data_IF_464704517806
#
_entry.id   IF_464704517806
#
_cell.length_a   1.000
_cell.length_b   1.000
_cell.length_c   1.000
_cell.angle_alpha   90.00
_cell.angle_beta   90.00
_cell.angle_gamma   90.00
#
_symmetry.space_group_name_H-M   'P 1'
#
loop_
_entity.id
_entity.type
_entity.pdbx_description
1 polymer ?
#
# COMPACT_ATOMS: atom_id res chain seq x y z
N UNK A 1 1.82 -22.62 31.00
CA UNK A 1 0.80 -22.43 31.77
C UNK A 1 0.36 -21.44 31.23
N UNK A 2 0.58 -20.16 30.62
CA UNK A 2 -0.43 -19.08 30.23
C UNK A 2 -0.89 -19.81 28.91
N UNK A 3 0.13 -20.40 27.84
CA UNK A 3 -0.53 -20.90 26.67
C UNK A 3 -1.75 -21.50 26.86
N UNK A 4 -1.68 -22.39 27.51
CA UNK A 4 -2.81 -23.29 27.95
C UNK A 4 -3.72 -22.22 28.50
N UNK A 5 -3.72 -21.95 29.74
CA UNK A 5 -4.91 -20.80 29.83
C UNK A 5 -5.74 -19.80 28.62
N UNK A 6 -4.64 -19.60 28.04
CA UNK A 6 -5.38 -18.67 26.76
C UNK A 6 -5.98 -19.70 26.06
N UNK A 7 -5.60 -20.72 25.49
CA UNK A 7 -6.15 -21.58 24.75
C UNK A 7 -7.14 -22.34 25.31
N UNK A 8 -7.66 -22.02 26.47
CA UNK A 8 -8.82 -22.22 27.04
C UNK A 8 -9.61 -21.56 27.10
N UNK A 9 -9.10 -20.24 26.82
CA UNK A 9 -10.17 -18.89 27.43
C UNK A 9 -10.71 -19.51 25.58
N UNK A 10 -9.98 -19.16 24.34
CA UNK A 10 -10.15 -19.67 23.38
C UNK A 10 -11.55 -20.81 22.89
N UNK A 11 -11.17 -21.87 23.73
CA UNK A 11 -12.21 -22.91 23.47
C UNK A 11 -13.22 -22.49 24.48
N UNK A 12 -13.24 -21.19 25.31
CA UNK A 12 -14.40 -21.34 26.27
C UNK A 12 -15.42 -20.10 24.53
N UNK A 13 -14.71 -19.54 24.30
CA UNK A 13 -15.55 -18.43 23.62
C UNK A 13 -16.15 -19.43 22.32
N UNK A 14 -15.22 -20.63 21.83
CA UNK A 14 -16.02 -21.08 20.73
C UNK A 14 -17.08 -21.70 20.97
N UNK A 15 -16.97 -22.97 21.88
CA UNK A 15 -17.73 -23.51 22.67
C UNK A 15 -19.07 -23.16 23.30
N UNK A 16 -18.94 -21.42 23.80
CA UNK A 16 -19.76 -21.02 24.79
C UNK A 16 -19.95 -21.96 26.31
N UNK A 17 -18.93 -22.92 26.78
CA UNK A 17 -19.01 -23.20 27.80
C UNK A 17 -17.54 -22.92 28.71
N UNK A 18 -17.78 -22.64 29.93
CA UNK A 18 -16.95 -22.79 31.29
C UNK A 18 -16.69 -24.12 31.83
N UNK A 19 -15.47 -24.01 31.42
CA UNK A 19 -15.08 -26.10 32.36
C UNK A 19 -15.30 -25.79 33.12
N UNK A 20 -15.31 -27.22 34.30
CA UNK A 20 -15.78 -27.35 35.47
C UNK A 20 -13.93 -27.08 36.15
N UNK A 21 -13.86 -26.90 37.22
CA UNK A 21 -12.78 -27.03 38.43
C UNK A 21 -13.58 -27.81 39.65
N UNK A 22 -13.40 -29.41 38.93
CA UNK A 22 -14.09 -30.75 40.18
C UNK A 22 -13.21 -30.48 41.72
N UNK A 23 -12.10 -30.25 40.95
CA UNK A 23 -11.08 -30.36 42.21
C UNK A 23 -11.22 -28.35 43.00
N UNK A 24 -11.77 -28.26 43.13
CA UNK A 24 -11.66 -26.60 43.87
C UNK A 24 -12.69 -27.16 45.21
N UNK A 25 -11.56 -27.80 45.80
CA UNK A 25 -11.98 -27.79 46.96
C UNK A 25 -11.87 -26.52 47.82
N UNK A 26 -10.58 -25.85 48.16
CA UNK A 26 -9.83 -25.20 48.81
C UNK A 26 -10.33 -23.78 48.30
N UNK A 27 -11.64 -23.43 48.40
CA UNK A 27 -12.08 -21.67 47.68
C UNK A 27 -12.03 -21.42 49.11
N UNK A 28 -11.69 -19.82 49.27
CA UNK A 28 -11.68 -19.25 50.42
C UNK A 28 -12.87 -18.55 50.49
N UNK A 29 -13.22 -19.13 51.76
CA UNK A 29 -14.96 -18.81 52.22
C UNK A 29 -15.13 -17.08 52.35
N UNK A 30 -13.95 -16.50 52.15
CA UNK A 30 -13.90 -14.95 52.34
C UNK A 30 -14.51 -14.61 50.68
N UNK A 31 -13.87 -15.17 50.16
CA UNK A 31 -14.27 -15.06 48.35
C UNK A 31 -16.12 -15.33 48.25
N UNK A 32 -16.85 -15.60 49.23
CA UNK A 32 -18.05 -16.21 49.24
C UNK A 32 -19.08 -14.56 49.17
N UNK A 33 -18.16 -13.46 49.29
CA UNK A 33 -18.93 -12.06 50.17
C UNK A 33 -19.12 -11.44 48.33
N UNK A 34 -18.06 -11.75 47.63
CA UNK A 34 -17.95 -11.64 45.84
C UNK A 34 -18.71 -11.72 45.10
N UNK A 35 -20.20 -11.23 44.91
CA UNK A 35 -21.36 -11.95 44.03
C UNK A 35 -21.21 -11.91 42.42
N UNK A 36 -20.07 -11.43 41.91
CA UNK A 36 -19.96 -11.64 40.60
C UNK A 36 -18.96 -12.48 40.58
N UNK A 37 -18.00 -13.25 41.71
CA UNK A 37 -17.19 -14.20 41.07
C UNK A 37 -18.14 -15.65 41.66
N UNK A 38 -17.28 -16.84 40.73
CA UNK A 38 -18.10 -17.79 40.25
C UNK A 38 -16.90 -19.15 40.10
N UNK A 39 -17.13 -19.99 40.89
CA UNK A 39 -16.04 -21.38 40.79
C UNK A 39 -16.85 -22.27 40.31
N UNK A 40 -16.90 -22.79 38.89
CA UNK A 40 -18.02 -23.75 39.04
C UNK A 40 -16.90 -25.20 39.11
N UNK A 41 -17.88 -25.95 39.74
CA UNK A 41 -17.72 -27.00 39.73
C UNK A 41 -18.09 -28.28 38.71
N UNK A 42 -19.30 -28.08 37.55
CA UNK A 42 -20.06 -28.19 36.34
C UNK A 42 -19.73 -27.64 35.26
N UNK A 43 -19.41 -27.99 33.85
CA UNK A 43 -19.75 -27.44 33.30
C UNK A 43 -21.00 -26.24 32.99
N UNK A 44 -20.54 -24.95 32.88
CA UNK A 44 -22.08 -24.53 32.67
C UNK A 44 -21.76 -23.40 31.12
N UNK A 45 -22.85 -23.57 30.63
CA UNK A 45 -23.36 -23.29 29.00
C UNK A 45 -23.55 -21.32 29.13
N UNK A 46 -23.11 -21.03 28.40
CA UNK A 46 -22.95 -19.49 28.40
C UNK A 46 -24.33 -19.14 27.15
N UNK A 47 -24.94 -18.08 27.19
CA UNK A 47 -25.23 -17.52 25.53
C UNK A 47 -24.15 -16.97 25.02
N UNK A 48 -23.05 -16.31 25.33
CA UNK A 48 -21.85 -15.73 24.56
C UNK A 48 -20.72 -15.52 25.63
N UNK A 49 -19.86 -15.66 25.15
CA UNK A 49 -18.18 -15.03 25.87
C UNK A 49 -17.61 -14.39 25.02
N UNK A 50 -18.01 -12.92 25.83
CA UNK A 50 -17.59 -11.56 24.60
C UNK A 50 -16.06 -11.40 25.02
N UNK A 51 -15.77 -11.67 26.16
CA UNK A 51 -14.28 -11.27 26.40
C UNK A 51 -13.72 -11.95 27.25
N UNK A 52 -12.37 -12.23 27.88
CA UNK A 52 -11.67 -12.97 29.00
C UNK A 52 -10.19 -11.88 29.05
N UNK A 53 -10.17 -11.96 30.56
CA UNK A 53 -8.58 -11.28 31.10
C UNK A 53 -7.99 -12.82 31.57
N UNK A 54 -7.24 -12.92 30.77
CA UNK A 54 -6.04 -13.62 31.50
C UNK A 54 -4.90 -12.95 32.27
N UNK A 55 -5.10 -13.73 33.81
CA UNK A 55 -3.54 -13.13 34.54
C UNK A 55 -2.94 -14.27 34.35
N UNK A 56 -1.48 -14.06 34.17
CA UNK A 56 -0.16 -15.39 34.47
C UNK A 56 0.79 -14.58 35.45
N UNK A 57 0.14 -14.99 37.04
CA UNK A 57 0.97 -14.95 37.87
C UNK A 57 1.94 -16.53 38.46
N UNK A 58 3.51 -15.94 37.68
CA UNK A 58 4.02 -17.63 37.91
C UNK A 58 5.26 -16.78 39.10
N UNK A 59 5.62 -18.15 39.72
CA UNK A 59 6.82 -18.33 40.53
C UNK A 59 8.04 -17.12 40.31
N UNK A 60 8.04 -16.53 38.91
CA UNK A 60 8.83 -15.99 38.24
C UNK A 60 8.40 -13.96 38.83
N UNK A 61 9.95 -13.32 38.71
CA UNK A 61 9.19 -12.22 39.34
C UNK A 61 8.78 -11.39 37.73
N UNK A 62 8.23 -11.75 37.13
CA UNK A 62 7.70 -11.42 35.50
C UNK A 62 6.54 -12.02 35.81
N UNK A 63 4.77 -11.09 35.78
CA UNK A 63 3.46 -11.78 35.59
C UNK A 63 3.56 -10.81 34.56
N UNK A 64 2.52 -11.15 33.54
CA UNK A 64 1.45 -10.73 32.25
C UNK A 64 0.01 -10.91 32.60
N UNK A 65 -0.95 -10.16 31.81
CA UNK A 65 -2.40 -9.76 31.19
C UNK A 65 -2.30 -9.64 30.44
N UNK A 66 -3.53 -10.47 30.42
CA UNK A 66 -3.72 -10.53 28.25
C UNK A 66 -5.55 -10.11 28.43
N UNK A 67 -5.71 -9.42 27.71
CA UNK A 67 -7.32 -9.03 27.38
C UNK A 67 -7.52 -9.74 25.48
N UNK A 68 -8.48 -10.74 25.86
CA UNK A 68 -9.30 -11.01 24.81
C UNK A 68 -9.88 -10.94 24.07
N UNK A 69 -10.51 -10.37 23.21
CA UNK A 69 -11.66 -9.72 22.74
C UNK A 69 -12.59 -10.92 21.52
N UNK A 70 -13.75 -11.32 21.85
CA UNK A 70 -14.65 -11.89 20.92
C UNK A 70 -14.38 -11.92 19.30
N UNK A 71 -13.85 -12.03 17.93
CA UNK A 71 -13.58 -11.88 17.01
C UNK A 71 -14.34 -11.08 16.27
N UNK A 72 -15.96 -11.25 16.38
CA UNK A 72 -17.47 -10.85 16.31
C UNK A 72 -16.81 -8.89 16.30
N UNK A 73 -16.69 -8.73 17.07
CA UNK A 73 -16.48 -7.38 17.65
C UNK A 73 -15.57 -6.32 16.21
N UNK A 74 -14.54 -7.27 16.35
CA UNK A 74 -13.08 -7.32 15.00
C UNK A 74 -13.79 -6.80 13.85
N UNK A 75 -14.83 -7.84 13.13
CA UNK A 75 -15.26 -8.10 12.21
C UNK A 75 -16.18 -7.18 11.97
N UNK A 76 -17.05 -6.44 13.02
CA UNK A 76 -17.82 -5.52 13.09
C UNK A 76 -17.32 -4.16 12.91
N UNK A 77 -16.15 -4.01 13.13
CA UNK A 77 -15.61 -2.66 12.51
C UNK A 77 -15.27 -2.62 11.52
N UNK A 78 -15.52 -4.08 10.12
CA UNK A 78 -15.24 -3.76 8.67
C UNK A 78 -16.73 -3.29 8.42
N UNK A 79 -16.04 -2.53 7.03
CA UNK A 79 -16.99 -2.33 5.87
C UNK A 79 -17.27 -3.80 5.66
N UNK A 80 -18.84 -3.60 5.00
CA UNK A 80 -19.55 -4.96 4.51
C UNK A 80 -19.12 -5.76 3.18
N UNK A 81 -18.22 -4.31 2.47
CA UNK A 81 -17.74 -5.59 1.35
C UNK A 81 -16.56 -5.94 1.60
N UNK A 82 -15.82 -5.35 2.58
CA UNK A 82 -14.73 -5.99 2.51
C UNK A 82 -14.60 -7.32 4.01
N UNK A 83 -15.45 -7.21 4.61
CA UNK A 83 -15.81 -8.50 5.16
C UNK A 83 -16.56 -9.96 4.38
N UNK A 84 -16.75 -9.08 3.25
CA UNK A 84 -17.48 -10.16 2.39
C UNK A 84 -16.82 -10.77 1.65
N UNK A 85 -15.11 -9.98 1.23
CA UNK A 85 -14.37 -10.50 0.62
C UNK A 85 -13.37 -11.42 1.41
N UNK A 86 -13.51 -10.98 2.66
CA UNK A 86 -12.57 -11.77 3.62
C UNK A 86 -13.39 -13.37 3.80
N UNK A 87 -14.69 -13.13 3.93
CA UNK A 87 -15.27 -14.26 4.29
C UNK A 87 -15.04 -15.44 3.01
N UNK A 88 -15.20 -14.86 1.68
CA UNK A 88 -14.80 -15.77 0.74
C UNK A 88 -13.37 -16.31 0.84
N UNK A 89 -12.44 -15.76 0.95
CA UNK A 89 -11.05 -15.78 0.74
C UNK A 89 -10.74 -17.21 1.59
N UNK A 90 -11.57 -16.61 3.29
CA UNK A 90 -11.02 -17.52 4.44
C UNK A 90 -11.84 -19.13 4.18
N UNK A 91 -13.05 -18.93 3.87
CA UNK A 91 -13.68 -20.04 3.62
C UNK A 91 -13.04 -21.15 2.52
N UNK A 92 -11.97 -20.06 1.65
CA UNK A 92 -11.35 -20.96 0.49
C UNK A 92 -10.49 -21.56 0.60
N UNK A 93 -9.40 -21.47 1.74
CA UNK A 93 -8.64 -21.62 2.18
C UNK A 93 -8.65 -23.02 3.50
N UNK A 94 -10.09 -22.63 4.44
CA UNK A 94 -10.52 -24.13 5.18
C UNK A 94 -10.85 -25.01 4.63
N UNK A 95 -11.34 -24.75 2.71
CA UNK A 95 -12.13 -25.95 2.56
C UNK A 95 -10.55 -26.76 1.71
N UNK A 96 -9.34 -25.85 1.70
CA UNK A 96 -7.85 -26.38 0.84
C UNK A 96 -7.16 -27.18 2.33
N UNK A 97 -7.27 -26.98 4.07
CA UNK A 97 -6.76 -27.27 5.19
C UNK A 97 -7.51 -28.78 5.05
N UNK A 98 -8.73 -28.48 5.23
CA UNK A 98 -9.88 -29.74 5.63
C UNK A 98 -9.43 -31.04 4.86
N UNK A 99 -9.27 -30.54 3.63
CA UNK A 99 -8.96 -31.17 2.15
C UNK A 99 -7.54 -32.14 2.92
N UNK A 100 -6.77 -31.25 3.20
CA UNK A 100 -5.05 -31.64 3.19
C UNK A 100 -4.82 -32.02 4.71
N UNK A 101 -5.93 -31.93 5.62
CA UNK A 101 -5.57 -32.54 6.98
C UNK A 101 -6.63 -34.11 6.81
N UNK A 102 -8.14 -34.44 6.18
CA UNK A 102 -8.32 -35.14 5.73
C UNK A 102 -7.16 -36.19 4.63
N UNK A 103 -6.67 -36.00 3.77
CA UNK A 103 -5.61 -36.65 3.27
C UNK A 103 -4.89 -37.24 4.45
N UNK A 104 -4.20 -36.24 4.84
CA UNK A 104 -2.68 -36.86 5.69
C UNK A 104 -3.54 -37.77 7.09
N UNK A 105 -4.81 -37.22 7.62
CA UNK A 105 -5.36 -38.75 8.61
C UNK A 105 -5.47 -40.08 8.03
N UNK A 106 -6.00 -39.91 5.93
CA UNK A 106 -5.84 -41.43 5.78
C UNK A 106 -4.36 -42.09 5.16
N UNK A 107 -3.25 -41.12 5.25
CA UNK A 107 -2.10 -41.25 4.84
C UNK A 107 -1.29 -41.44 6.19
N UNK A 108 -1.93 -41.60 7.11
CA UNK A 108 -1.05 -41.71 8.44
C UNK A 108 -0.14 -40.43 8.57
N UNK A 109 -0.15 -39.44 8.17
CA UNK A 109 0.82 -38.52 7.41
C UNK A 109 0.47 -37.08 8.13
N UNK A 110 -0.14 -37.15 9.40
CA UNK A 110 -0.59 -35.53 9.84
C UNK A 110 0.82 -34.65 10.72
N UNK A 111 1.47 -35.26 10.86
CA UNK A 111 2.96 -34.82 11.29
C UNK A 111 3.87 -34.55 9.91
N UNK A 112 4.19 -33.65 9.99
CA UNK A 112 5.45 -33.73 8.37
C UNK A 112 6.56 -32.89 9.35
N UNK A 113 7.92 -33.72 9.90
CA UNK A 113 8.83 -33.12 10.32
C UNK A 113 9.29 -32.50 8.66
N UNK A 114 9.85 -31.40 9.54
CA UNK A 114 10.85 -30.44 8.93
C UNK A 114 12.07 -30.56 9.21
N UNK A 115 13.37 -30.82 8.40
CA UNK A 115 14.76 -30.77 8.25
C UNK A 115 15.35 -29.64 8.53
N UNK A 116 14.48 -28.60 8.29
CA UNK A 116 15.04 -27.21 7.54
C UNK A 116 14.21 -25.88 7.92
N UNK A 117 14.77 -24.91 8.69
CA UNK A 117 13.89 -23.49 8.15
C UNK A 117 13.38 -23.32 6.48
N UNK A 118 12.28 -22.80 6.36
CA UNK A 118 11.87 -22.42 5.27
C UNK A 118 12.22 -21.29 4.54
N UNK A 119 13.55 -20.36 4.73
CA UNK A 119 14.60 -19.29 4.82
C UNK A 119 16.20 -19.29 5.76
N UNK A 120 16.50 -19.32 4.79
CA UNK A 120 18.43 -18.79 4.57
C UNK A 120 18.82 -18.24 5.79
N UNK A 121 19.61 -18.29 6.92
CA UNK A 121 19.86 -17.84 7.78
C UNK A 121 20.10 -16.32 8.19
N UNK A 122 20.58 -16.08 6.57
CA UNK A 122 21.01 -14.10 6.54
C UNK A 122 19.43 -13.94 6.69
N UNK A 123 18.24 -14.31 6.21
CA UNK A 123 17.10 -13.74 6.04
C UNK A 123 16.51 -13.68 7.02
N UNK A 124 16.45 -14.61 8.42
CA UNK A 124 16.26 -14.68 9.43
C UNK A 124 15.95 -13.48 9.97
N UNK A 125 16.41 -12.57 10.23
CA UNK A 125 16.05 -11.25 10.62
C UNK A 125 14.79 -10.13 10.21
N UNK A 126 14.54 -10.11 8.55
CA UNK A 126 13.88 -9.51 7.58
C UNK A 126 12.94 -10.34 8.01
N UNK A 127 12.71 -11.38 7.50
CA UNK A 127 11.47 -12.58 8.25
C UNK A 127 10.75 -12.06 9.18
N UNK A 128 11.28 -12.24 9.81
CA UNK A 128 10.55 -12.34 11.47
C UNK A 128 10.18 -10.66 11.69
N UNK A 129 10.63 -10.01 11.16
CA UNK A 129 10.05 -7.97 11.25
C UNK A 129 9.24 -7.70 10.00
N UNK A 130 8.65 -8.65 9.03
CA UNK A 130 7.94 -8.63 8.29
C UNK A 130 7.14 -9.44 8.88
N UNK A 131 5.28 -8.78 9.44
CA UNK A 131 4.62 -9.22 9.67
C UNK A 131 3.46 -9.65 7.87
N UNK A 132 3.92 -9.16 7.01
CA UNK A 132 3.46 -8.97 5.42
C UNK A 132 4.01 -10.63 5.24
N UNK A 133 5.19 -10.80 5.17
CA UNK A 133 6.23 -12.47 5.10
C UNK A 133 4.91 -13.10 4.64
N UNK A 134 5.11 -13.96 3.32
CA UNK A 134 4.18 -15.32 3.30
C UNK A 134 5.34 -16.27 2.89
N UNK A 135 5.00 -17.88 3.11
CA UNK A 135 5.71 -18.68 2.56
C UNK A 135 4.99 -19.45 0.87
N UNK A 136 5.61 -19.95 0.45
CA UNK A 136 5.30 -20.25 -0.99
C UNK A 136 5.76 -21.83 -1.28
N UNK A 137 4.64 -23.00 -1.31
CA UNK A 137 4.95 -23.92 -1.89
C UNK A 137 5.68 -24.38 -3.26
N UNK A 138 6.98 -24.83 -3.07
CA UNK A 138 7.36 -25.09 -4.39
C UNK A 138 6.56 -26.30 -5.31
N UNK A 139 6.24 -25.88 -6.18
CA UNK A 139 4.98 -26.80 -6.80
C UNK A 139 5.60 -28.30 -7.48
N UNK A 140 6.73 -28.18 -7.22
CA UNK A 140 8.31 -29.43 -8.10
C UNK A 140 8.13 -30.60 -6.69
N UNK A 141 8.87 -29.96 -5.96
CA UNK A 141 9.05 -30.54 -4.50
C UNK A 141 8.35 -30.42 -3.38
N UNK A 142 6.92 -30.10 -3.38
CA UNK A 142 6.32 -29.26 -2.24
C UNK A 142 6.65 -28.86 -0.94
N UNK A 143 8.23 -28.52 -1.26
CA UNK A 143 8.49 -27.88 -0.24
C UNK A 143 8.22 -26.37 0.03
N UNK A 144 8.13 -25.94 1.31
CA UNK A 144 7.92 -24.31 1.92
C UNK A 144 8.91 -23.79 1.68
N UNK A 145 9.28 -22.61 1.10
CA UNK A 145 10.10 -21.09 0.99
C UNK A 145 9.19 -19.97 0.99
N UNK A 146 10.14 -19.09 1.82
CA UNK A 146 10.04 -17.52 1.39
C UNK A 146 10.69 -17.28 -0.26
N UNK A 147 9.73 -16.56 -1.03
CA UNK A 147 10.61 -16.08 -2.07
C UNK A 147 11.37 -14.86 -1.92
N UNK A 148 12.97 -14.74 -1.99
CA UNK A 148 13.81 -14.20 -1.88
C UNK A 148 13.56 -12.94 -2.20
N UNK A 149 12.53 -12.80 -3.54
CA UNK A 149 11.87 -11.01 -4.10
C UNK A 149 11.06 -10.89 -3.29
N UNK A 150 10.39 -11.65 -2.39
CA UNK A 150 9.65 -10.70 -1.61
C UNK A 150 9.78 -10.56 -0.41
N UNK A 151 11.11 -11.13 0.61
CA UNK A 151 11.97 -10.64 1.25
C UNK A 151 12.52 -9.25 1.62
N UNK A 152 11.87 -8.10 1.96
CA UNK A 152 11.77 -6.84 2.61
C UNK A 152 12.81 -6.32 3.30
N UNK A 153 13.60 -5.38 3.01
CA UNK A 153 14.00 -4.39 4.06
C UNK A 153 13.45 -4.06 4.81
N UNK A 154 13.45 -3.46 6.48
CA UNK A 154 12.72 -2.83 7.49
C UNK A 154 12.12 -1.75 6.99
N UNK A 155 12.85 -0.69 6.38
CA UNK A 155 12.30 0.46 6.00
C UNK A 155 11.14 0.45 4.63
N UNK A 156 11.28 -0.49 3.87
CA UNK A 156 10.24 -1.24 2.81
C UNK A 156 9.05 -1.71 3.79
N UNK A 157 9.38 -1.98 4.60
CA UNK A 157 7.90 -2.79 5.57
C UNK A 157 7.54 -2.28 5.97
N UNK A 158 8.34 -0.62 6.97
CA UNK A 158 6.84 0.23 7.36
C UNK A 158 6.25 1.03 5.97
N UNK A 159 7.09 0.93 5.13
CA UNK A 159 6.18 1.77 4.03
C UNK A 159 5.14 1.06 3.81
N UNK A 160 5.35 -0.35 3.53
CA UNK A 160 4.11 -1.14 3.11
C UNK A 160 2.76 -1.41 3.93
N UNK A 161 3.27 -1.28 4.91
CA UNK A 161 2.71 -1.45 6.59
C UNK A 161 1.93 0.03 6.43
N UNK A 162 2.29 1.44 6.58
CA UNK A 162 1.84 2.78 5.98
C UNK A 162 0.67 2.59 5.28
N UNK A 163 0.95 2.00 3.88
CA UNK A 163 0.20 1.70 3.23
C UNK A 163 -1.34 0.95 3.08
N UNK A 164 -0.95 -0.01 3.79
CA UNK A 164 -1.87 -0.97 4.11
C UNK A 164 -3.10 -0.34 4.85
N UNK A 165 -2.68 0.40 6.37
CA UNK A 165 -3.30 0.65 7.16
C UNK A 165 -4.00 1.70 6.45
N UNK A 166 -3.40 2.94 5.64
CA UNK A 166 -4.21 3.45 4.60
C UNK A 166 -5.63 3.30 4.07
N UNK A 167 -5.79 1.95 3.56
CA UNK A 167 -6.59 1.45 3.06
C UNK A 167 -6.11 0.59 1.41
N UNK A 168 -4.87 0.92 1.11
CA UNK A 168 -4.40 0.81 -0.16
C UNK A 168 -4.33 -1.02 -0.80
N UNK A 169 -4.84 -1.46 -1.31
CA UNK A 169 -4.63 -2.99 -1.48
C UNK A 169 -3.40 -3.38 -2.35
N UNK A 170 -2.15 -3.56 -1.46
CA UNK A 170 -1.21 -4.36 -1.64
C UNK A 170 -1.16 -5.10 -2.86
N UNK A 171 -2.18 -6.00 -3.08
CA UNK A 171 -2.22 -6.78 -4.11
C UNK A 171 -3.59 -6.98 -4.91
N UNK A 172 -3.87 -5.62 -5.57
CA UNK A 172 -4.63 -5.23 -6.90
C UNK A 172 -3.91 -6.22 -7.71
N UNK A 173 -4.56 -6.77 -7.99
CA UNK A 173 -4.31 -7.66 -9.37
C UNK A 173 -4.17 -6.12 -10.32
N UNK A 174 -3.30 -6.17 -11.13
CA UNK A 174 -3.59 -5.09 -12.19
C UNK A 174 -4.75 -5.06 -13.21
N UNK A 175 -5.65 -5.80 -12.48
CA UNK A 175 -7.19 -5.77 -13.25
C UNK A 175 -7.99 -4.57 -13.28
N UNK A 176 -7.38 -3.59 -12.15
CA UNK A 176 -8.19 -2.18 -12.66
C UNK A 176 -6.55 -1.38 -12.81
N UNK A 177 -6.49 -1.20 -13.44
CA UNK A 177 -4.80 -0.42 -13.58
C UNK A 177 -4.84 0.66 -13.00
N UNK A 178 -3.91 0.66 -12.00
CA UNK A 178 -3.17 1.30 -11.01
C UNK A 178 -3.47 3.08 -11.88
N UNK A 179 -3.83 4.30 -11.17
CA UNK A 179 -4.03 5.46 -11.78
C UNK A 179 -3.07 5.31 -12.64
N UNK A 180 -1.64 5.30 -12.27
CA UNK A 180 -0.20 5.27 -13.31
C UNK A 180 -0.58 4.55 -14.26
N UNK A 181 -1.00 3.03 -14.75
CA UNK A 181 -1.36 2.48 -15.69
C UNK A 181 -2.11 2.86 -16.15
N UNK A 182 -3.52 3.71 -15.95
CA UNK A 182 -4.01 4.45 -16.79
C UNK A 182 -3.60 5.51 -17.42
N UNK A 183 -2.67 6.51 -16.80
CA UNK A 183 -2.07 7.39 -17.18
C UNK A 183 -0.53 7.12 -17.92
N UNK A 184 -0.31 6.22 -17.67
CA UNK A 184 0.87 5.52 -18.56
C UNK A 184 0.29 5.36 -19.85
N UNK A 185 -0.94 4.51 -20.23
CA UNK A 185 -1.20 4.31 -21.41
C UNK A 185 -2.17 5.23 -22.00
N UNK A 186 -2.23 6.46 -21.77
CA UNK A 186 -2.88 7.24 -22.42
C UNK A 186 -1.95 8.26 -22.78
N UNK A 187 -0.52 8.22 -21.82
CA UNK A 187 0.43 8.69 -22.65
C UNK A 187 1.30 7.96 -23.54
N UNK A 188 1.44 6.79 -23.23
CA UNK A 188 1.69 5.75 -24.53
C UNK A 188 0.85 6.18 -25.93
N UNK A 189 -0.34 5.88 -25.93
CA UNK A 189 -0.86 5.87 -27.09
C UNK A 189 -1.13 7.95 -27.53
N UNK A 190 -1.13 8.30 -26.84
CA UNK A 190 -0.50 9.84 -27.56
C UNK A 190 1.11 10.23 -27.70
N UNK A 191 1.95 9.81 -27.29
CA UNK A 191 3.33 9.45 -28.17
C UNK A 191 3.20 8.82 -29.69
N UNK A 192 2.28 7.70 -29.37
CA UNK A 192 2.23 6.64 -30.71
C UNK A 192 1.52 7.60 -31.58
N UNK A 193 1.21 8.36 -31.43
CA UNK A 193 0.27 9.42 -31.97
C UNK A 193 0.72 10.63 -33.17
N UNK A 194 1.39 11.06 -32.49
CA UNK A 194 2.67 12.16 -32.30
C UNK A 194 3.86 11.34 -33.30
N UNK A 195 4.08 10.05 -32.91
CA UNK A 195 5.59 9.23 -33.76
C UNK A 195 4.69 8.75 -35.20
N UNK A 196 3.72 8.21 -34.74
CA UNK A 196 3.09 6.99 -36.19
C UNK A 196 2.97 7.59 -37.40
N UNK A 197 3.14 8.77 -37.26
CA UNK A 197 2.54 9.08 -38.77
C UNK A 197 3.75 10.07 -39.03
N UNK A 198 4.81 10.49 -38.65
CA UNK A 198 6.12 11.52 -39.15
C UNK A 198 7.50 10.66 -39.59
N UNK A 199 7.27 9.87 -40.42
CA UNK A 199 8.70 9.44 -41.20
C UNK A 199 10.22 10.00 -40.51
N UNK A 200 10.24 11.47 -40.56
CA UNK A 200 11.62 11.75 -40.27
C UNK A 200 11.25 13.41 -39.79
N UNK A 201 10.51 13.52 -38.65
CA UNK A 201 10.76 14.02 -37.66
C UNK A 201 11.62 14.40 -36.71
N UNK A 202 12.64 15.51 -36.88
CA UNK A 202 13.64 15.26 -35.72
C UNK A 202 13.74 15.58 -34.78
N UNK A 203 12.55 14.30 -33.98
CA UNK A 203 12.35 14.29 -32.18
C UNK A 203 13.43 14.54 -31.46
N UNK A 204 13.66 15.86 -31.10
CA UNK A 204 15.10 16.44 -30.22
C UNK A 204 15.59 15.26 -29.12
N UNK A 205 14.37 15.88 -28.62
CA UNK A 205 14.34 15.69 -26.86
C UNK A 205 13.00 14.82 -26.66
N UNK A 206 13.10 14.55 -25.22
CA UNK A 206 11.73 13.85 -24.30
C UNK A 206 11.97 14.17 -23.06
N UNK A 207 10.74 15.02 -22.68
CA UNK A 207 10.84 14.87 -20.98
C UNK A 207 9.91 14.45 -20.49
N UNK A 208 9.84 13.44 -18.99
CA UNK A 208 8.65 12.62 -18.62
C UNK A 208 8.58 13.39 -16.97
N UNK A 209 8.07 13.33 -16.46
CA UNK A 209 7.38 14.04 -15.34
C UNK A 209 5.95 13.02 -14.51
N UNK A 210 6.23 12.54 -13.07
CA UNK A 210 5.38 11.67 -12.24
C UNK A 210 4.89 12.55 -11.25
N UNK A 211 3.77 13.21 -10.94
CA UNK A 211 3.34 13.81 -9.38
C UNK A 211 2.72 12.29 -8.80
N UNK A 212 2.83 12.22 -7.56
CA UNK A 212 1.92 11.80 -6.67
C UNK A 212 0.72 12.59 -5.86
N UNK A 213 -0.57 12.42 -6.28
CA UNK A 213 -1.00 13.37 -5.52
C UNK A 213 -1.26 13.17 -4.21
N UNK A 214 -1.32 11.58 -3.74
CA UNK A 214 -1.43 11.86 -2.33
C UNK A 214 0.06 13.00 -1.64
N UNK A 215 0.96 12.95 -1.95
CA UNK A 215 2.36 13.56 -1.72
C UNK A 215 2.06 14.75 -1.80
N UNK A 216 1.86 15.46 -3.09
CA UNK A 216 1.66 16.83 -3.55
C UNK A 216 0.84 18.13 -2.72
N UNK A 217 1.60 18.26 -1.45
CA UNK A 217 1.03 19.63 -1.11
C UNK A 217 1.20 20.98 -1.68
N UNK A 218 2.34 21.15 -2.21
CA UNK A 218 2.22 22.48 -2.88
C UNK A 218 1.56 23.54 -3.11
N UNK A 219 0.40 23.11 -3.25
CA UNK A 219 -0.98 23.67 -3.41
C UNK A 219 -1.21 24.30 -2.05
N UNK A 220 -0.88 23.87 -1.48
CA UNK A 220 -1.19 24.58 0.31
C UNK A 220 -0.28 26.10 0.39
N UNK A 221 1.22 25.77 -0.35
CA UNK A 221 2.60 26.88 0.26
C UNK A 221 2.45 27.67 -1.36
N UNK A 222 1.93 28.83 -0.32
CA UNK A 222 2.12 30.42 -0.77
C UNK A 222 3.42 30.85 -1.92
N UNK A 223 4.60 30.47 -1.04
CA UNK A 223 5.78 30.89 -1.28
C UNK A 223 6.42 30.08 -2.68
N UNK A 224 5.99 28.24 -2.36
CA UNK A 224 6.40 28.07 -3.50
C UNK A 224 4.99 28.49 -4.73
N UNK A 225 4.10 28.57 -4.58
CA UNK A 225 3.00 29.21 -5.95
C UNK A 225 3.99 30.00 -6.64
N UNK A 226 3.93 31.41 -5.52
CA UNK A 226 4.54 32.66 -5.73
C UNK A 226 5.98 32.44 -6.43
N UNK A 227 6.36 31.40 -6.41
CA UNK A 227 7.87 31.25 -7.26
C UNK A 227 7.93 30.67 -8.21
N UNK A 228 7.08 29.57 -8.50
CA UNK A 228 6.72 28.91 -9.79
C UNK A 228 5.94 28.68 -10.78
N UNK A 229 4.83 29.69 -10.10
CA UNK A 229 3.69 29.57 -11.26
C UNK A 229 3.78 31.16 -11.97
N UNK A 230 3.15 32.07 -12.87
CA UNK A 230 3.30 32.48 -13.93
C UNK A 230 2.05 33.13 -13.32
N UNK A 231 1.12 34.57 -13.70
CA UNK A 231 0.38 35.21 -13.28
C UNK A 231 -0.73 34.11 -13.49
N UNK A 232 -0.69 33.64 -15.13
CA UNK A 232 -2.16 33.29 -15.82
C UNK A 232 -2.03 31.99 -15.52
N UNK A 233 -1.43 31.20 -15.01
CA UNK A 233 -1.48 30.00 -14.30
C UNK A 233 -2.13 30.14 -12.75
N UNK A 234 -1.71 30.58 -12.09
CA UNK A 234 -2.39 31.30 -10.61
C UNK A 234 -4.01 31.41 -10.75
N UNK A 235 -4.03 32.31 -11.76
CA UNK A 235 -5.60 32.77 -12.30
C UNK A 235 -6.31 31.78 -12.77
N UNK A 236 -5.73 30.76 -13.12
CA UNK A 236 -6.31 29.32 -13.68
C UNK A 236 -6.67 28.46 -12.47
N UNK A 237 -5.78 28.38 -12.00
CA UNK A 237 -5.49 27.48 -10.64
C UNK A 237 -6.84 27.90 -9.52
N UNK A 238 -6.78 28.91 -9.06
CA UNK A 238 -7.67 29.17 -8.41
C UNK A 238 -9.13 29.64 -8.65
N UNK A 239 -9.48 29.81 -9.76
CA UNK A 239 -11.50 29.58 -10.87
C UNK A 239 -11.11 27.68 -10.84
N UNK A 240 -10.40 26.64 -10.77
CA UNK A 240 -10.63 25.64 -10.75
C UNK A 240 -10.96 24.49 -9.64
N UNK A 241 -12.18 24.13 -9.53
CA UNK A 241 -13.39 23.40 -8.51
C UNK A 241 -12.10 23.03 -7.93
N UNK A 242 -10.93 21.88 -8.57
CA UNK A 242 -9.66 21.22 -7.75
C UNK A 242 -8.51 21.87 -7.87
N UNK A 243 -8.04 22.73 -6.73
CA UNK A 243 -6.94 23.73 -6.91
C UNK A 243 -5.32 22.23 -6.93
N UNK A 244 -5.65 21.69 -6.61
CA UNK A 244 -4.99 20.71 -5.83
C UNK A 244 -4.16 20.28 -7.32
N UNK A 245 -5.54 19.69 -7.76
CA UNK A 245 -5.13 18.87 -9.11
C UNK A 245 -4.08 19.61 -10.34
N UNK A 246 -5.07 21.17 -10.45
CA UNK A 246 -4.59 22.04 -11.39
C UNK A 246 -2.83 22.78 -10.77
N UNK A 247 -2.75 22.66 -9.84
CA UNK A 247 -1.33 23.13 -9.69
C UNK A 247 -0.43 22.12 -9.91
N UNK A 248 -1.03 20.63 -9.17
CA UNK A 248 -0.22 19.18 -9.58
C UNK A 248 0.25 18.97 -11.05
N UNK A 249 -1.21 19.06 -11.70
CA UNK A 249 -0.65 19.09 -13.34
C UNK A 249 0.24 20.13 -13.92
N UNK A 250 0.18 21.10 -13.45
CA UNK A 250 1.19 21.90 -14.74
C UNK A 250 2.44 21.89 -13.78
N UNK A 251 2.81 21.76 -12.28
CA UNK A 251 3.65 21.50 -11.89
C UNK A 251 4.77 20.01 -12.47
N UNK A 252 3.95 19.06 -13.02
CA UNK A 252 4.34 17.78 -13.16
C UNK A 252 4.61 18.29 -14.82
N UNK A 253 3.83 19.06 -15.57
CA UNK A 253 4.13 19.67 -16.82
C UNK A 253 5.45 20.77 -17.52
N UNK A 254 5.50 21.74 -16.49
CA UNK A 254 7.06 22.20 -16.07
C UNK A 254 8.20 21.53 -16.04
N UNK A 255 7.86 20.45 -15.07
CA UNK A 255 9.14 19.37 -14.84
C UNK A 255 9.32 18.34 -16.32
N UNK A 256 8.04 18.13 -16.65
CA UNK A 256 8.44 17.31 -17.79
C UNK A 256 8.79 18.21 -19.21
N UNK A 257 8.69 19.94 -19.59
CA UNK A 257 9.00 20.73 -20.54
C UNK A 257 10.47 20.95 -19.85
N UNK A 258 11.14 20.73 -18.38
CA UNK A 258 12.64 21.02 -18.14
C UNK A 258 13.28 20.03 -18.74
N UNK A 259 12.91 18.95 -18.09
CA UNK A 259 13.48 17.69 -18.88
C UNK A 259 13.82 17.38 -19.77
N UNK A 260 12.93 17.94 -20.87
CA UNK A 260 12.80 17.87 -22.49
C UNK A 260 14.02 18.62 -23.10
N UNK A 261 14.18 20.09 -22.31
CA UNK A 261 14.82 21.47 -22.86
C UNK A 261 16.53 21.14 -22.73
N UNK A 262 16.81 20.07 -21.74
CA UNK A 262 18.04 19.34 -21.44
C UNK A 262 18.84 20.89 -20.92
N UNK A 263 18.82 21.76 -20.46
CA UNK A 263 19.39 22.94 -19.98
C UNK A 263 19.79 22.90 -18.61
N UNK A 264 20.96 22.80 -18.84
CA UNK A 264 22.06 23.06 -17.57
C UNK A 264 21.14 23.70 -16.13
N UNK A 265 21.19 22.58 -15.15
CA UNK A 265 20.09 22.68 -13.73
C UNK A 265 20.67 24.24 -13.11
N UNK A 266 20.00 25.42 -12.75
CA UNK A 266 20.57 26.38 -11.50
C UNK A 266 21.15 26.15 -10.33
N UNK A 267 20.89 24.64 -10.09
CA UNK A 267 20.46 24.22 -9.04
C UNK A 267 19.09 23.68 -8.42
N UNK A 268 18.98 22.81 -7.45
CA UNK A 268 17.73 22.20 -7.55
C UNK A 268 16.68 23.05 -6.33
N UNK A 269 16.84 24.43 -7.17
CA UNK A 269 15.98 25.28 -6.31
C UNK A 269 15.87 26.57 -7.63
N UNK A 270 15.87 26.29 -8.86
CA UNK A 270 15.56 26.92 -9.49
C UNK A 270 14.00 27.24 -10.10
N UNK A 271 13.93 28.47 -10.06
CA UNK A 271 12.82 28.89 -10.23
C UNK A 271 11.84 27.95 -11.57
N UNK A 272 11.00 27.35 -11.81
CA UNK A 272 10.22 27.46 -12.73
C UNK A 272 9.48 28.21 -13.85
N UNK A 273 9.32 29.91 -13.25
CA UNK A 273 8.22 31.00 -13.96
C UNK A 273 9.08 31.22 -15.47
N UNK A 274 9.88 30.81 -15.67
CA UNK A 274 10.12 30.88 -17.37
C UNK A 274 10.10 29.70 -18.11
N UNK A 275 8.96 29.04 -18.31
CA UNK A 275 7.95 27.96 -18.31
C UNK A 275 6.64 27.90 -18.22
N UNK A 276 6.23 28.39 -19.18
CA UNK A 276 4.36 28.60 -18.97
C UNK A 276 3.71 27.62 -19.89
N UNK A 277 2.61 27.20 -18.77
CA UNK A 277 2.34 25.87 -19.67
C UNK A 277 0.18 26.74 -19.95
N UNK A 278 0.32 26.69 -21.31
CA UNK A 278 -0.96 27.38 -22.07
C UNK A 278 -1.54 26.35 -22.16
N UNK A 279 -2.80 26.73 -22.52
CA UNK A 279 -3.95 25.54 -22.55
C UNK A 279 -4.42 25.91 -24.09
N UNK A 280 -3.82 25.10 -25.24
CA UNK A 280 -4.70 25.34 -26.58
C UNK A 280 -5.25 24.40 -27.13
N UNK A 281 -6.29 24.19 -28.37
CA UNK A 281 -7.85 23.81 -28.59
C UNK A 281 -7.36 22.61 -28.51
N UNK A 282 -5.93 22.01 -29.31
CA UNK A 282 -5.69 20.54 -29.48
C UNK A 282 -5.02 19.96 -28.79
N UNK A 283 -4.41 20.62 -27.28
CA UNK A 283 -3.42 19.78 -26.24
C UNK A 283 -2.75 21.03 -25.67
N UNK A 284 -2.67 20.68 -24.18
CA UNK A 284 -1.65 21.50 -23.26
C UNK A 284 -0.17 21.67 -24.18
N UNK A 285 0.58 22.94 -24.08
CA UNK A 285 1.48 23.64 -24.77
C UNK A 285 2.28 23.48 -23.44
N UNK A 286 3.86 23.64 -23.79
CA UNK A 286 4.63 24.53 -22.95
C UNK A 286 5.50 25.45 -23.72
N UNK A 287 4.91 27.25 -23.14
CA UNK A 287 6.02 27.65 -23.48
C UNK A 287 6.90 28.13 -22.86
N UNK A 288 8.34 27.65 -23.05
CA UNK A 288 9.57 27.99 -22.80
C UNK A 288 10.04 29.09 -23.42
N UNK A 289 10.87 30.03 -22.67
CA UNK A 289 11.06 31.52 -23.43
C UNK A 289 12.78 30.72 -24.77
N UNK A 290 11.79 30.90 -25.40
CA UNK A 290 13.48 30.30 -26.67
C UNK A 290 14.43 29.85 -26.81
N UNK A 291 14.88 29.51 -25.45
CA UNK A 291 16.48 29.02 -25.20
C UNK A 291 16.93 28.22 -25.03
N UNK A 292 16.18 26.92 -26.05
CA UNK A 292 16.28 25.37 -26.00
C UNK A 292 17.14 24.81 -27.57
N UNK A 293 16.93 25.99 -28.81
CA UNK A 293 16.84 25.33 -30.32
C UNK A 293 15.88 24.39 -30.79
N UNK A 294 14.82 24.57 -29.99
CA UNK A 294 13.56 23.67 -30.14
C UNK A 294 12.74 24.59 -31.01
N UNK A 295 12.12 24.24 -31.87
CA UNK A 295 10.73 25.39 -32.86
C UNK A 295 9.36 25.50 -31.61
N UNK A 296 9.27 23.99 -31.29
CA UNK A 296 8.22 23.88 -30.83
C UNK A 296 7.97 22.97 -29.40
N UNK A 297 7.72 22.74 -28.64
CA UNK A 297 6.89 21.76 -27.54
C UNK A 297 6.15 21.19 -27.35
N UNK A 298 5.46 19.83 -27.53
CA UNK A 298 4.49 19.49 -27.50
C UNK A 298 4.07 19.07 -26.10
N UNK A 299 3.12 19.18 -25.64
CA UNK A 299 2.85 18.78 -24.01
C UNK A 299 1.78 17.76 -24.31
N UNK A 300 1.77 16.51 -23.18
CA UNK A 300 0.72 16.26 -22.88
C UNK A 300 0.51 15.46 -21.01
N UNK A 301 -0.82 15.65 -20.59
CA UNK A 301 -0.92 15.42 -19.22
C UNK A 301 -1.69 14.22 -18.89
N UNK A 302 -1.98 13.10 -18.46
CA UNK A 302 -2.47 12.33 -18.44
C UNK A 302 -2.73 11.94 -17.13
N UNK A 303 -3.77 11.23 -16.33
CA UNK A 303 -4.82 11.90 -15.19
C UNK A 303 -4.62 9.81 -14.51
N UNK A 304 -4.16 9.80 -13.56
CA UNK A 304 -4.40 7.83 -13.09
C UNK A 304 -5.30 8.60 -11.96
N UNK A 305 -6.06 7.63 -11.21
CA UNK A 305 -7.29 7.86 -9.61
C UNK A 305 -5.99 8.20 -9.04
N UNK A 306 -4.37 8.34 -8.71
CA UNK A 306 -3.89 8.42 -7.40
C UNK A 306 -2.29 9.32 -8.01
N UNK A 307 -2.29 9.64 -9.12
CA UNK A 307 -1.27 10.52 -9.77
C UNK A 307 -1.12 10.87 -11.14
N UNK A 308 -0.70 11.80 -11.63
CA UNK A 308 -0.80 12.91 -13.02
C UNK A 308 1.10 11.64 -13.83
N UNK A 309 0.42 12.08 -14.75
CA UNK A 309 1.92 11.86 -15.65
C UNK A 309 2.00 13.25 -16.57
N UNK A 310 3.09 13.85 -17.04
CA UNK A 310 3.26 14.85 -18.16
C UNK A 310 4.45 14.37 -18.69
N UNK A 311 4.48 14.28 -20.16
CA UNK A 311 5.34 14.06 -21.33
C UNK A 311 5.74 15.12 -21.99
N UNK A 312 6.44 15.63 -22.35
CA UNK A 312 7.12 16.69 -23.28
C UNK A 312 7.60 16.07 -24.65
N UNK A 313 7.55 16.69 -25.75
CA UNK A 313 8.33 16.26 -26.98
C UNK A 313 8.94 17.67 -27.46
N UNK A 314 10.16 17.70 -27.85
CA UNK A 314 10.48 18.65 -28.52
C UNK A 314 10.81 18.42 -29.90
N UNK A 315 10.90 19.18 -30.70
CA UNK A 315 10.67 19.37 -32.28
C UNK A 315 11.83 20.41 -32.78
N UNK A 316 12.82 20.00 -33.03
CA UNK A 316 14.15 21.14 -33.63
C UNK A 316 13.40 21.54 -35.04
N UNK A 317 14.28 22.72 -34.98
CA UNK A 317 14.18 23.26 -36.65
C UNK A 317 15.02 22.75 -37.31
N UNK A 318 14.90 22.64 -38.50
CA UNK A 318 15.51 23.07 -39.69
C UNK A 318 16.26 23.85 -39.61
N UNK A 319 17.33 24.89 -38.85
CA UNK A 319 18.04 25.74 -38.53
C UNK A 319 18.86 25.63 -37.85
N UNK A 320 20.56 26.32 -38.19
CA UNK A 320 21.52 26.12 -37.25
C UNK A 320 21.00 26.35 -35.92
N UNK A 321 21.49 26.20 -34.77
CA UNK A 321 20.92 26.40 -33.39
C UNK A 321 21.71 27.74 -33.23
N UNK A 322 21.20 29.12 -33.15
CA UNK A 322 21.59 30.17 -32.51
C UNK A 322 21.58 30.37 -31.48
N UNK A 323 22.91 30.02 -30.57
CA UNK A 323 23.18 30.53 -29.54
C UNK A 323 24.41 31.66 -28.83
N UNK A 324 23.64 32.77 -28.09
CA UNK A 324 24.70 33.13 -27.65
C UNK A 324 23.89 33.55 -26.39
N UNK A 325 24.63 33.32 -24.83
CA UNK A 325 23.96 34.02 -23.57
C UNK A 325 23.68 35.55 -23.40
#
# INVERSE_FOLDING_TARGET
AAAWMLNGCLQVMDSRTIPANRNADNVDPALQTATHLCFPTRPVRVQDVRAFILTSFGFGQKGGQVVGVAPKYFFATLDEEVYKDYSVRVTKRSKTADRAYAKALMSNAIVKVQDHSPYEQEDQSRIFMDPLSRITEDAETGSYHFDTKDIRNVADVKARLTRLVRGERLNARPDAASGLAQAARSAQAWIEKQTGGRSSVDTSTVGIDLVDLSAFSAHENETFIERNFTEQEKAFAKQSLDQKMAFASRWAAKEAVFKCLHTQTKGAGAAMKDIEIVKSDNAPQGQAGRKAGLEDIQLSISHGEDCLIAVAIGIAGNGPAKYTL
#
